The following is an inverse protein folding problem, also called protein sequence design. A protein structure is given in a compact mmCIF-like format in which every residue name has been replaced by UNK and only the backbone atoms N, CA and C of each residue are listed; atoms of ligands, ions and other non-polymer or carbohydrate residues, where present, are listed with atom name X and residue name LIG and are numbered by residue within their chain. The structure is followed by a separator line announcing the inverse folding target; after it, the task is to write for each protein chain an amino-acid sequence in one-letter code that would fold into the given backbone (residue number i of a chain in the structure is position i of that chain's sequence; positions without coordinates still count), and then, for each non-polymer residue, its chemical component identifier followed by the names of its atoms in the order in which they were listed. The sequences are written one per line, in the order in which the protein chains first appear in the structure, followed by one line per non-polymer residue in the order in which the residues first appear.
data_IF_785337639716
#
_entry.id   IF_785337639716
#
_cell.length_a   1.000
_cell.length_b   1.000
_cell.length_c   1.000
_cell.angle_alpha   90.00
_cell.angle_beta   90.00
_cell.angle_gamma   90.00
#
_symmetry.space_group_name_H-M   'P 1'
#
loop_
_entity.id
_entity.type
_entity.pdbx_description
1 polymer ?
#
# COMPACT_ATOMS: atom_id res chain seq x y z
N UNK A 1 -17.36 -6.32 24.19
CA UNK A 1 -17.61 -6.34 23.06
C UNK A 1 -17.50 -4.72 22.62
N UNK A 2 -17.24 -4.70 21.06
CA UNK A 2 -16.88 -3.60 20.40
C UNK A 2 -18.01 -3.26 19.56
N UNK A 3 -18.22 -2.36 19.76
CA UNK A 3 -19.87 -2.11 19.24
C UNK A 3 -19.87 -1.93 17.58
N UNK A 4 -18.46 -1.45 16.73
CA UNK A 4 -18.17 -1.80 15.71
C UNK A 4 -16.49 -1.77 15.22
N UNK A 5 -16.39 -3.01 14.08
CA UNK A 5 -15.31 -2.96 13.54
C UNK A 5 -14.49 -1.89 12.53
N UNK A 6 -13.23 -1.52 12.80
CA UNK A 6 -12.75 -0.01 11.87
C UNK A 6 -13.20 -0.52 10.48
N UNK A 7 -13.59 -1.68 9.62
CA UNK A 7 -14.10 -1.78 8.77
C UNK A 7 -15.48 -1.63 8.39
N UNK A 8 -16.69 -1.83 9.21
CA UNK A 8 -17.31 -1.52 9.04
C UNK A 8 -17.79 0.13 9.11
N UNK A 9 -16.95 0.84 9.76
CA UNK A 9 -16.98 2.37 9.80
C UNK A 9 -16.35 2.36 8.33
N UNK A 10 -15.68 2.40 7.94
CA UNK A 10 -15.41 2.51 6.95
C UNK A 10 -16.41 2.55 5.74
N UNK A 11 -17.00 1.22 5.29
CA UNK A 11 -18.27 0.24 4.73
C UNK A 11 -19.43 1.58 4.63
N UNK A 12 -19.56 1.85 5.86
CA UNK A 12 -20.51 3.05 6.36
C UNK A 12 -20.03 4.37 5.41
N UNK A 13 -19.05 5.11 5.64
CA UNK A 13 -18.13 6.60 5.28
C UNK A 13 -17.69 6.10 3.63
N UNK A 14 -17.69 5.43 3.40
CA UNK A 14 -16.86 5.19 1.81
C UNK A 14 -18.04 4.20 1.14
N UNK A 15 -18.77 3.63 1.88
CA UNK A 15 -19.52 3.00 0.68
C UNK A 15 -19.22 1.56 0.33
N UNK A 16 -20.04 0.58 -0.17
CA UNK A 16 -19.41 -0.37 -0.63
C UNK A 16 -18.15 -1.05 -1.66
N UNK A 17 -17.70 -1.83 -1.94
CA UNK A 17 -16.42 -2.15 -3.16
C UNK A 17 -15.05 -1.39 -2.79
N UNK A 18 -15.22 -0.65 -1.98
CA UNK A 18 -13.62 0.05 -1.56
C UNK A 18 -12.85 -0.36 -0.56
N UNK A 19 -11.35 -0.99 -0.83
CA UNK A 19 -10.54 -1.70 -0.17
C UNK A 19 -10.50 -0.40 1.30
N UNK A 20 -10.34 -0.82 2.34
CA UNK A 20 -9.46 0.15 3.53
C UNK A 20 -8.46 0.49 3.41
N UNK A 21 -7.76 1.50 2.93
CA UNK A 21 -6.26 1.81 3.02
C UNK A 21 -5.96 1.28 4.19
N UNK A 22 -4.73 0.59 4.82
CA UNK A 22 -4.22 0.31 6.17
C UNK A 22 -2.85 0.86 6.50
N UNK A 23 -1.86 1.25 5.09
CA UNK A 23 -0.38 1.44 5.01
C UNK A 23 0.09 1.44 3.47
N UNK A 24 1.12 1.91 3.41
CA UNK A 24 1.91 2.44 2.03
C UNK A 24 2.93 3.12 2.66
N UNK A 25 3.85 2.73 1.61
CA UNK A 25 4.88 2.96 1.50
C UNK A 25 5.08 5.03 1.04
N UNK A 26 5.83 5.67 2.03
CA UNK A 26 6.48 6.87 1.74
C UNK A 26 7.45 7.26 1.71
N UNK A 27 7.91 8.19 0.68
CA UNK A 27 9.26 8.55 0.19
C UNK A 27 9.20 10.16 0.29
N UNK A 28 10.30 10.45 1.34
CA UNK A 28 10.57 12.36 1.35
C UNK A 28 11.09 12.88 0.09
N UNK A 29 10.04 14.19 -0.02
CA UNK A 29 9.96 14.77 -0.91
C UNK A 29 10.71 15.60 -1.32
N UNK A 30 11.96 15.60 -0.20
CA UNK A 30 13.39 16.09 -0.36
C UNK A 30 14.38 15.32 -1.17
N UNK A 31 14.18 13.95 -1.31
CA UNK A 31 15.10 12.74 -2.20
C UNK A 31 14.95 13.18 -3.76
N UNK A 32 16.39 13.36 -3.97
CA UNK A 32 16.44 13.24 -5.70
C UNK A 32 15.71 12.09 -6.63
N UNK A 33 14.92 12.89 -7.46
CA UNK A 33 13.51 11.96 -8.47
C UNK A 33 14.44 10.63 -8.40
N UNK A 34 15.52 10.74 -8.91
CA UNK A 34 16.28 9.59 -9.46
C UNK A 34 16.57 8.78 -8.51
N UNK A 35 16.60 9.07 -7.65
CA UNK A 35 17.27 7.73 -5.99
C UNK A 35 15.44 7.69 -5.79
N UNK A 36 14.36 8.57 -6.01
CA UNK A 36 13.20 7.84 -5.34
C UNK A 36 12.65 6.86 -6.42
N UNK A 37 13.10 6.88 -7.80
CA UNK A 37 12.56 6.25 -8.99
C UNK A 37 13.14 4.69 -8.58
N UNK A 38 14.49 4.95 -8.03
CA UNK A 38 15.48 3.71 -8.30
C UNK A 38 15.23 2.91 -6.51
N UNK A 39 14.21 3.46 -5.95
CA UNK A 39 14.40 3.27 -4.43
C UNK A 39 12.96 2.52 -4.60
N UNK A 40 12.03 3.02 -5.79
CA UNK A 40 10.57 2.65 -5.62
C UNK A 40 10.69 0.99 -6.45
N UNK A 41 11.49 1.09 -7.48
CA UNK A 41 11.47 -0.19 -8.33
C UNK A 41 12.69 -1.47 -7.44
N UNK A 42 13.70 -0.69 -6.49
CA UNK A 42 13.90 -2.21 -5.62
C UNK A 42 13.04 -2.79 -4.55
N UNK A 43 11.86 -1.61 -4.20
CA UNK A 43 11.12 -2.64 -3.30
C UNK A 43 9.82 -2.68 -4.21
N UNK A 44 9.81 -2.55 -5.43
CA UNK A 44 8.95 -3.61 -6.10
C UNK A 44 9.49 -5.18 -6.49
N UNK A 45 10.44 -4.52 -6.64
CA UNK A 45 11.36 -5.75 -7.35
C UNK A 45 11.22 -7.05 -5.90
N UNK A 46 11.19 -6.29 -4.46
CA UNK A 46 11.67 -6.77 -3.45
C UNK A 46 10.80 -8.04 -2.90
N UNK A 47 9.27 -7.13 -3.46
CA UNK A 47 7.77 -7.71 -3.08
C UNK A 47 7.55 -8.67 -3.94
N UNK A 48 7.91 -8.64 -5.56
CA UNK A 48 7.83 -9.69 -6.27
C UNK A 48 8.55 -11.05 -5.92
N UNK A 49 10.03 -11.05 -5.83
CA UNK A 49 10.82 -11.92 -4.73
C UNK A 49 10.11 -12.42 -3.74
N UNK A 50 9.70 -12.00 -3.22
CA UNK A 50 8.82 -12.02 -2.09
C UNK A 50 8.03 -13.11 -2.47
N UNK A 51 6.94 -13.42 -3.51
CA UNK A 51 5.96 -13.21 -4.04
C UNK A 51 5.80 -14.68 -4.80
N UNK A 52 7.25 -14.81 -5.34
CA UNK A 52 8.06 -15.60 -5.97
C UNK A 52 8.31 -17.02 -5.33
N UNK A 53 8.89 -16.53 -3.98
CA UNK A 53 9.26 -17.38 -2.86
C UNK A 53 8.63 -17.45 -1.58
N UNK A 54 7.26 -16.86 -1.80
CA UNK A 54 5.97 -17.07 -0.29
C UNK A 54 6.62 -18.75 0.56
N UNK A 55 6.37 -19.25 0.25
CA UNK A 55 6.63 -20.65 0.70
C UNK A 55 8.33 -20.87 1.35
N UNK A 56 9.03 -20.21 0.87
CA UNK A 56 10.64 -19.78 1.71
C UNK A 56 10.37 -18.85 2.70
N UNK A 57 9.48 -18.27 2.43
CA UNK A 57 9.40 -16.64 3.29
C UNK A 57 8.09 -17.38 4.15
N UNK A 58 7.45 -17.88 4.23
CA UNK A 58 6.66 -18.17 5.45
C UNK A 58 7.40 -19.33 6.37
N UNK A 59 8.09 -19.82 5.73
CA UNK A 59 9.14 -21.28 6.86
C UNK A 59 10.01 -20.32 6.88
N UNK A 60 10.37 -19.32 6.74
CA UNK A 60 11.68 -18.41 7.37
C UNK A 60 11.13 -17.42 8.51
N UNK A 61 10.31 -16.94 8.63
CA UNK A 61 8.89 -16.00 9.25
C UNK A 61 8.70 -17.02 10.62
N UNK A 62 8.19 -18.27 10.22
CA UNK A 62 8.09 -19.18 11.44
C UNK A 62 9.23 -19.53 12.11
N UNK A 63 10.05 -20.17 11.24
CA UNK A 63 11.36 -20.52 12.03
C UNK A 63 12.31 -19.28 12.91
N UNK A 64 11.74 -17.85 12.94
CA UNK A 64 12.73 -17.44 13.30
C UNK A 64 11.76 -16.29 14.34
N UNK A 65 10.82 -17.04 14.54
CA UNK A 65 9.41 -16.10 15.00
C UNK A 65 9.57 -15.21 15.07
N UNK A 66 9.42 -14.73 13.94
CA UNK A 66 9.08 -13.06 13.52
C UNK A 66 7.80 -12.53 13.46
N UNK A 67 6.68 -13.56 13.21
CA UNK A 67 5.77 -13.55 13.38
C UNK A 67 4.60 -14.75 14.45
N UNK A 68 3.45 -13.75 14.82
CA UNK A 68 2.79 -14.58 15.81
C UNK A 68 1.62 -15.07 15.33
N UNK A 69 1.65 -15.56 13.54
CA UNK A 69 0.37 -16.37 13.39
C UNK A 69 1.09 -17.49 12.87
N UNK A 70 -0.05 -18.61 13.16
CA UNK A 70 0.21 -19.87 12.52
C UNK A 70 0.06 -20.13 10.68
N UNK A 71 1.04 -20.57 10.12
CA UNK A 71 1.44 -21.30 9.27
C UNK A 71 0.17 -20.81 7.91
N UNK A 72 -1.34 -21.52 8.11
CA UNK A 72 -2.43 -20.65 7.57
C UNK A 72 -2.84 -19.76 7.36
N UNK A 73 -2.91 -19.17 8.97
CA UNK A 73 -3.43 -17.66 8.72
C UNK A 73 -1.80 -16.72 8.31
N UNK A 74 -1.01 -17.17 8.14
CA UNK A 74 0.86 -16.52 7.65
C UNK A 74 0.10 -16.66 6.10
N UNK A 75 -0.24 -17.60 5.74
CA UNK A 75 -0.18 -17.97 3.90
C UNK A 75 -0.96 -17.00 3.79
N UNK A 76 -2.75 -16.78 4.34
CA UNK A 76 -3.91 -15.83 4.04
C UNK A 76 -3.36 -14.42 3.94
N UNK A 77 -2.58 -14.30 5.14
CA UNK A 77 -2.05 -12.65 5.27
C UNK A 77 -1.50 -12.79 4.07
N UNK A 78 -0.24 -13.56 3.79
CA UNK A 78 0.74 -12.98 2.58
C UNK A 78 -0.17 -13.15 1.65
N UNK A 79 -1.28 -13.75 0.71
CA UNK A 79 -1.87 -13.84 -0.12
C UNK A 79 -3.23 -12.24 -0.43
N UNK A 80 -3.34 -11.82 0.44
CA UNK A 80 -4.11 -10.71 0.93
C UNK A 80 -2.54 -9.74 0.81
N UNK A 81 -2.00 -9.52 1.07
CA UNK A 81 -0.84 -8.45 0.83
C UNK A 81 0.46 -8.60 -0.17
N UNK A 82 0.61 -9.88 -0.95
CA UNK A 82 1.25 -10.44 -1.92
C UNK A 82 0.88 -10.90 -3.10
N UNK A 83 -0.10 -10.70 -3.64
CA UNK A 83 -0.93 -10.93 -4.66
C UNK A 83 -0.33 -9.97 -5.74
N UNK A 84 -0.32 -10.03 -7.14
CA UNK A 84 0.43 -9.38 -8.23
C UNK A 84 0.04 -7.79 -8.45
N UNK A 85 -1.47 -7.85 -7.75
CA UNK A 85 -1.74 -6.69 -7.48
C UNK A 85 -1.18 -5.51 -6.22
N UNK A 86 -0.46 -6.07 -5.66
CA UNK A 86 0.12 -5.36 -4.60
C UNK A 86 1.54 -5.04 -4.96
N UNK A 87 1.65 -4.87 -6.73
CA UNK A 87 3.17 -4.03 -6.69
C UNK A 87 3.48 -3.21 -7.32
N UNK A 88 1.95 -2.25 -7.70
CA UNK A 88 1.33 -1.14 -7.81
C UNK A 88 0.16 -0.40 -7.12
N UNK A 89 -0.14 0.53 -7.10
CA UNK A 89 -1.55 0.69 -6.78
C UNK A 89 -2.66 0.80 -8.00
N UNK A 90 -3.73 -0.45 -7.89
CA UNK A 90 -4.50 -0.05 -8.32
C UNK A 90 -5.77 1.05 -8.88
N UNK A 91 -6.20 1.12 -9.62
CA UNK A 91 -7.40 2.20 -10.00
C UNK A 91 -8.36 2.27 -8.57
N UNK A 92 -8.81 1.19 -8.16
CA UNK A 92 -9.47 0.76 -6.97
C UNK A 92 -8.85 1.74 -5.92
N UNK A 93 -7.74 1.13 -5.19
CA UNK A 93 -7.03 1.28 -4.17
C UNK A 93 -6.51 3.11 -4.17
N UNK A 94 -6.28 3.72 -5.44
CA UNK A 94 -6.28 5.01 -5.69
C UNK A 94 -7.31 6.15 -4.96
N UNK A 95 -8.95 5.43 -5.75
CA UNK A 95 -9.83 5.50 -5.31
C UNK A 95 -10.08 5.66 -3.75
N UNK A 96 -9.95 4.42 -3.74
CA UNK A 96 -9.94 4.29 -1.83
C UNK A 96 -9.24 5.23 -0.99
N UNK A 97 -8.01 5.51 -1.74
CA UNK A 97 -7.19 6.74 -1.08
C UNK A 97 -7.86 7.98 -1.18
N UNK A 98 -8.19 8.51 -2.46
CA UNK A 98 -8.81 10.05 -2.57
C UNK A 98 -10.18 10.07 -2.06
N UNK A 99 -11.12 8.57 -1.35
CA UNK A 99 -12.13 8.70 -0.88
C UNK A 99 -11.48 8.84 0.77
N UNK A 100 -10.95 8.09 1.32
CA UNK A 100 -10.38 8.42 2.63
C UNK A 100 -9.67 10.04 3.04
N UNK A 101 -8.75 10.41 2.42
CA UNK A 101 -8.41 11.99 1.97
C UNK A 101 -9.74 13.10 1.82
N UNK A 102 -10.75 12.77 1.13
CA UNK A 102 -12.12 13.37 1.21
C UNK A 102 -13.07 13.78 2.48
N UNK A 103 -12.85 12.07 2.97
CA UNK A 103 -14.06 12.20 4.32
C UNK A 103 -12.92 12.70 5.47
N UNK A 104 -11.46 12.97 5.44
CA UNK A 104 -10.77 13.82 6.21
C UNK A 104 -10.88 15.59 6.17
N UNK A 105 -10.26 15.62 4.64
CA UNK A 105 -10.90 17.23 4.12
C UNK A 105 -12.41 18.00 4.68
N UNK A 106 -13.30 17.01 4.48
CA UNK A 106 -14.72 17.18 4.53
C UNK A 106 -14.94 17.54 6.32
N UNK A 107 -14.30 16.31 6.93
CA UNK A 107 -14.36 16.52 8.67
C UNK A 107 -13.09 17.63 9.29
N UNK A 108 -12.81 18.43 8.61
CA UNK A 108 -11.41 19.55 8.70
C UNK A 108 -10.13 19.01 9.23
N UNK A 109 -9.56 18.07 8.68
CA UNK A 109 -8.60 17.05 8.93
C UNK A 109 -7.38 17.75 8.26
N UNK A 110 -7.43 18.48 7.02
CA UNK A 110 -6.64 18.78 6.25
C UNK A 110 -7.25 20.52 5.90
N UNK A 111 -6.41 21.06 5.55
CA UNK A 111 -6.46 22.70 4.85
C UNK A 111 -6.77 22.43 3.45
N UNK A 112 -6.38 21.52 3.04
CA UNK A 112 -6.52 21.73 1.61
C UNK A 112 -7.15 20.26 1.07
N UNK A 113 -7.69 20.39 0.33
CA UNK A 113 -8.21 18.77 -0.96
C UNK A 113 -6.81 17.74 -0.84
N UNK A 114 -6.84 16.88 -0.75
CA UNK A 114 -5.77 15.92 -1.56
C UNK A 114 -6.06 14.86 -2.49
N UNK A 115 -5.22 14.93 -3.56
CA UNK A 115 -5.61 13.59 -4.46
C UNK A 115 -4.41 12.98 -4.73
N UNK A 116 -4.27 11.56 -4.54
CA UNK A 116 -3.25 10.70 -4.38
C UNK A 116 -2.42 10.83 -5.58
N UNK A 117 -3.17 10.77 -6.73
CA UNK A 117 -1.93 10.67 -7.92
C UNK A 117 -0.91 12.09 -7.62
N UNK A 118 -1.03 13.14 -7.39
CA UNK A 118 -0.38 14.47 -7.07
C UNK A 118 0.79 14.40 -6.40
N UNK A 119 0.81 13.21 -5.79
CA UNK A 119 1.94 12.74 -4.49
C UNK A 119 2.94 11.53 -4.99
N UNK A 120 2.17 10.99 -6.29
CA UNK A 120 3.21 9.47 -6.68
C UNK A 120 4.30 9.90 -7.04
N UNK A 121 5.43 9.11 -7.57
CA UNK A 121 6.26 9.33 -8.18
C UNK A 121 6.55 9.61 -9.54
N UNK A 122 7.18 10.72 -9.98
CA UNK A 122 6.62 11.35 -11.59
C UNK A 122 8.07 10.31 -12.16
N UNK A 123 7.85 9.05 -12.83
CA UNK A 123 8.83 8.04 -12.97
C UNK A 123 8.96 8.12 -14.40
N UNK A 124 8.35 9.16 -15.16
CA UNK A 124 8.44 9.97 -16.79
C UNK A 124 9.53 10.45 -16.44
N UNK A 125 10.27 10.91 -15.15
CA UNK A 125 11.23 11.93 -15.43
C UNK A 125 12.07 10.67 -15.67
N UNK A 126 12.71 9.37 -15.53
CA UNK A 126 13.48 8.71 -15.96
C UNK A 126 13.57 8.79 -17.58
N UNK A 127 13.09 8.33 -18.14
CA UNK A 127 12.52 8.64 -19.95
C UNK A 127 12.96 10.18 -20.24
N UNK A 128 12.69 11.43 -20.14
CA UNK A 128 12.78 12.82 -20.26
C UNK A 128 14.79 13.21 -19.76
N UNK A 129 14.96 12.51 -18.66
CA UNK A 129 16.31 12.70 -18.39
C UNK A 129 17.56 12.02 -19.60
N UNK A 130 17.27 10.85 -19.95
CA UNK A 130 18.15 10.03 -21.12
C UNK A 130 17.49 10.35 -22.54
N UNK A 131 16.72 11.35 -22.48
CA UNK A 131 16.55 11.58 -24.07
C UNK A 131 17.52 12.64 -24.32
#
# INVERSE_FOLDING_TARGET
EVEKEVWDIWVELAGEGLPLPLGGMAIRRSLPLNRAIEIENILIDGVKVANEKKEELCAKLEKENLVRISDEMLTKYLDMYASDASVELSELQLKALDTLYQIGFEHGMWGSPIKTSDYLIPREYEALRNS
#
